data_IF_055200786172
#
_entry.id   IF_055200786172
#
_cell.length_a   1.000
_cell.length_b   1.000
_cell.length_c   1.000
_cell.angle_alpha   90.00
_cell.angle_beta   90.00
_cell.angle_gamma   90.00
#
_symmetry.space_group_name_H-M   'P 1'
#
loop_
_entity.id
_entity.type
_entity.pdbx_description
1 polymer ?
#
# COMPACT_ATOMS: atom_id res chain seq x y z
N UNK A 1 12.55 -0.04 -11.54
CA UNK A 1 13.04 -0.60 -12.80
C UNK A 1 11.43 -0.08 -13.85
N UNK A 2 10.22 -0.70 -13.62
CA UNK A 2 9.25 0.34 -14.55
C UNK A 2 9.23 2.00 -14.98
N UNK A 3 9.18 2.63 -13.71
CA UNK A 3 9.44 3.99 -13.69
C UNK A 3 10.89 4.24 -14.41
N UNK A 4 12.23 3.70 -14.35
CA UNK A 4 13.38 4.02 -14.60
C UNK A 4 13.21 3.89 -16.07
N UNK A 5 12.81 2.73 -16.46
CA UNK A 5 12.30 2.73 -18.14
C UNK A 5 11.41 3.35 -18.54
N UNK A 6 11.04 4.39 -18.06
CA UNK A 6 10.00 5.56 -18.27
C UNK A 6 8.58 4.86 -18.95
N UNK A 7 8.31 3.39 -18.42
CA UNK A 7 6.92 2.69 -18.35
C UNK A 7 5.93 3.43 -17.83
N UNK A 8 5.58 4.40 -17.94
CA UNK A 8 5.00 5.46 -16.77
C UNK A 8 3.04 4.67 -16.66
N UNK A 9 2.65 3.87 -17.64
CA UNK A 9 1.27 3.44 -18.01
C UNK A 9 1.60 1.99 -16.91
N UNK A 10 2.50 1.31 -17.10
CA UNK A 10 2.91 -0.12 -16.79
C UNK A 10 3.31 0.17 -15.22
N UNK A 11 4.00 1.22 -14.59
CA UNK A 11 4.35 1.63 -13.57
C UNK A 11 2.77 2.26 -12.61
N UNK A 12 2.06 2.74 -13.48
CA UNK A 12 0.96 3.58 -12.30
C UNK A 12 0.02 1.90 -12.59
N UNK A 13 0.09 1.18 -13.31
CA UNK A 13 -0.77 -0.17 -13.31
C UNK A 13 -0.51 -1.15 -12.22
N UNK A 14 0.80 -0.85 -11.61
CA UNK A 14 1.35 -1.69 -10.37
C UNK A 14 1.22 -0.95 -9.72
N UNK A 15 1.17 0.09 -9.31
CA UNK A 15 0.61 0.78 -8.08
C UNK A 15 -0.34 0.46 -7.55
N UNK A 16 -1.65 1.04 -8.71
CA UNK A 16 -3.35 0.49 -8.43
C UNK A 16 -2.95 -1.21 -8.51
N UNK A 17 -2.77 -1.65 -8.92
CA UNK A 17 -2.72 -3.24 -8.30
C UNK A 17 -2.53 -3.22 -6.81
N UNK A 18 -1.00 -2.80 -6.27
CA UNK A 18 -0.61 -2.82 -5.38
C UNK A 18 -2.07 -2.48 -4.53
N UNK A 19 -2.36 -1.39 -4.44
CA UNK A 19 -3.32 -0.79 -3.33
C UNK A 19 -4.61 -1.71 -3.52
N UNK A 20 -5.32 -1.72 -4.59
CA UNK A 20 -7.23 -2.50 -4.63
C UNK A 20 -6.62 -3.80 -4.34
N UNK A 21 -5.95 -4.68 -5.20
CA UNK A 21 -5.74 -6.44 -5.22
C UNK A 21 -5.14 -6.90 -4.11
N UNK A 22 -3.87 -6.41 -3.47
CA UNK A 22 -3.06 -7.12 -2.52
C UNK A 22 -2.53 -6.23 -1.32
N UNK A 23 -2.90 -5.18 -1.52
CA UNK A 23 -3.19 -4.28 -0.17
C UNK A 23 -4.92 -4.62 0.55
N UNK A 24 -5.18 -3.40 0.20
CA UNK A 24 -6.91 -3.45 0.62
C UNK A 24 -7.62 -5.00 0.35
N UNK A 25 -7.31 -5.44 -0.71
CA UNK A 25 -8.57 -6.80 -1.13
C UNK A 25 -7.80 -8.19 0.10
N UNK A 26 -6.67 -8.13 0.13
CA UNK A 26 -6.09 -9.42 0.72
C UNK A 26 -5.55 -8.73 2.07
N UNK A 27 -4.19 -8.32 1.72
CA UNK A 27 -3.87 -8.00 3.47
C UNK A 27 -4.12 -7.39 4.33
N UNK A 28 -5.06 -6.10 4.10
CA UNK A 28 -5.65 -5.41 4.79
C UNK A 28 -6.95 -6.69 5.49
N UNK A 29 -7.47 -7.46 4.89
CA UNK A 29 -8.61 -8.23 4.90
C UNK A 29 -8.06 -9.48 6.28
N UNK A 30 -7.00 -9.96 5.75
CA UNK A 30 -6.44 -11.23 6.39
C UNK A 30 -6.09 -10.36 7.82
N UNK A 31 -5.50 -9.03 7.92
CA UNK A 31 -5.02 -8.37 9.16
C UNK A 31 -5.88 -8.29 10.28
N UNK A 32 -7.23 -8.33 9.58
CA UNK A 32 -8.35 -8.26 10.96
C UNK A 32 -8.10 -9.12 11.75
N UNK A 33 -7.86 -10.65 11.72
CA UNK A 33 -7.72 -11.49 13.11
C UNK A 33 -6.61 -11.60 13.72
N UNK A 34 -5.72 -10.44 12.93
CA UNK A 34 -4.36 -10.32 13.67
C UNK A 34 -3.97 -8.45 14.97
N UNK A 35 -4.98 -7.87 14.26
CA UNK A 35 -5.84 -6.76 14.95
C UNK A 35 -6.32 -6.77 16.23
N UNK A 36 -7.36 -8.19 16.18
CA UNK A 36 -8.33 -8.32 17.76
C UNK A 36 -7.43 -8.80 18.30
N UNK A 37 -6.49 -9.47 17.76
CA UNK A 37 -5.55 -10.52 19.09
C UNK A 37 -4.69 -9.60 19.37
N UNK A 38 -4.56 -9.27 21.01
CA UNK A 38 -3.66 -8.35 21.89
C UNK A 38 -2.17 -8.65 21.43
N UNK A 39 -1.55 -9.94 21.41
CA UNK A 39 -0.41 -10.19 21.03
C UNK A 39 0.54 -9.81 19.57
N UNK A 40 -0.67 -10.04 18.98
CA UNK A 40 -0.19 -10.08 17.72
C UNK A 40 -0.66 -8.50 16.87
N UNK A 41 -1.36 -7.59 17.26
CA UNK A 41 -1.75 -6.04 16.76
C UNK A 41 -0.88 -5.68 17.12
N UNK A 42 0.51 -5.24 17.39
CA UNK A 42 1.38 -3.98 17.35
C UNK A 42 2.51 -4.49 16.41
N UNK A 43 2.15 -5.70 15.78
CA UNK A 43 2.99 -5.95 14.32
C UNK A 43 2.45 -5.96 13.34
N UNK A 44 1.11 -6.32 13.37
CA UNK A 44 -0.17 -6.16 12.53
C UNK A 44 -0.27 -4.61 11.85
N UNK A 45 -0.12 -3.64 13.21
CA UNK A 45 -0.12 -2.57 13.18
C UNK A 45 0.91 -1.94 11.93
N UNK A 46 2.21 -2.16 12.60
CA UNK A 46 3.62 -1.65 12.15
C UNK A 46 3.80 -1.78 10.67
N UNK A 47 3.08 -2.82 10.04
CA UNK A 47 3.01 -3.63 9.20
C UNK A 47 2.27 -2.93 7.92
N UNK A 48 0.83 -2.99 8.59
CA UNK A 48 -0.01 -2.09 7.70
C UNK A 48 0.50 -0.37 7.42
N UNK A 49 1.03 0.17 8.79
CA UNK A 49 1.77 1.44 8.49
C UNK A 49 2.58 1.76 7.72
N UNK A 50 3.35 0.63 7.89
CA UNK A 50 4.72 0.99 7.08
C UNK A 50 4.28 0.43 5.58
N UNK A 51 3.65 -0.54 5.41
CA UNK A 51 2.76 -0.85 4.18
C UNK A 51 1.88 0.47 3.05
N UNK A 52 1.48 1.15 3.80
CA UNK A 52 0.44 2.36 3.83
C UNK A 52 0.98 3.34 3.20
N UNK A 53 2.47 3.74 4.09
CA UNK A 53 3.33 4.74 4.02
C UNK A 53 4.21 4.83 2.52
N UNK A 54 5.32 3.10 2.26
CA UNK A 54 5.18 2.88 1.10
C UNK A 54 4.63 3.22 0.07
N UNK A 55 3.33 3.27 0.22
CA UNK A 55 2.40 2.94 -0.82
C UNK A 55 2.14 4.29 -1.53
N UNK A 56 1.89 5.24 -0.45
CA UNK A 56 1.80 6.42 -0.86
C UNK A 56 2.90 6.94 -1.45
N UNK A 57 4.03 7.03 -0.45
CA UNK A 57 5.34 7.40 -1.56
C UNK A 57 5.52 6.69 -3.34
N UNK A 58 4.53 5.54 -3.36
CA UNK A 58 4.78 4.92 -5.06
C UNK A 58 3.80 5.74 -5.31
N UNK A 59 2.53 5.75 -4.35
CA UNK A 59 1.32 6.59 -5.21
C UNK A 59 1.48 8.11 -5.63
N UNK A 60 2.22 9.01 -4.78
CA UNK A 60 2.77 10.25 -5.45
C UNK A 60 3.17 11.00 -6.78
N UNK A 61 4.05 10.15 -7.52
CA UNK A 61 4.16 10.81 -8.86
C UNK A 61 2.95 10.40 -9.87
N UNK A 62 2.05 9.87 -9.10
CA UNK A 62 0.48 9.60 -10.11
C UNK A 62 -0.41 10.27 -9.59
N UNK A 63 -0.74 10.31 -8.10
CA UNK A 63 -1.81 10.98 -7.66
C UNK A 63 -1.45 12.12 -5.89
N UNK A 64 -0.56 12.75 -6.93
CA UNK A 64 0.07 13.88 -5.51
C UNK A 64 -0.53 14.10 -4.27
N UNK A 65 -1.43 15.28 -4.59
CA UNK A 65 -2.95 15.06 -3.67
C UNK A 65 -3.22 14.49 -2.80
N UNK A 66 -3.44 13.10 -3.22
CA UNK A 66 -4.15 12.05 -2.82
C UNK A 66 -3.11 11.73 -2.01
N UNK A 67 -1.79 11.09 -1.87
CA UNK A 67 -0.74 10.73 -1.64
C UNK A 67 -0.63 11.82 -0.28
N UNK A 68 -0.56 12.96 -0.69
CA UNK A 68 -0.10 13.89 0.73
C UNK A 68 -1.47 14.45 1.69
N UNK A 69 -2.68 14.57 1.15
CA UNK A 69 -3.71 14.42 2.39
C UNK A 69 -3.65 13.09 2.97
N UNK A 70 -3.30 11.95 2.86
CA UNK A 70 -3.56 10.51 3.17
C UNK A 70 -2.21 10.04 3.95
#
# INVERSE_FOLDING_TARGET
RRLEALEFQGAAGAVQSFWLRSFCDVYLEVSKVSLLSPSLRPGALATLLACAELGLRLLAPFAPFVAEEL
#
